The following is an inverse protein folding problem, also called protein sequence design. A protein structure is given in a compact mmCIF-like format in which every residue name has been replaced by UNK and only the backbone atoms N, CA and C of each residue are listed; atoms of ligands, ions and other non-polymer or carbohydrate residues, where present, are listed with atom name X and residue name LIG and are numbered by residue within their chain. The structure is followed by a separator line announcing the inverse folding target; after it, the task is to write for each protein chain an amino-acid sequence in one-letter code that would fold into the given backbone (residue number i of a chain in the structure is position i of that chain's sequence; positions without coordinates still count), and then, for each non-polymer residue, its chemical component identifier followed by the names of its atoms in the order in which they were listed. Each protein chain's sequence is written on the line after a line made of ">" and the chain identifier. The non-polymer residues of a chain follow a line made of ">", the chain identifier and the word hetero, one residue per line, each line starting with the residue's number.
data_IF_163843718955
#
_entry.id   IF_163843718955
#
_cell.length_a   1.000
_cell.length_b   1.000
_cell.length_c   1.000
_cell.angle_alpha   90.00
_cell.angle_beta   90.00
_cell.angle_gamma   90.00
#
_symmetry.space_group_name_H-M   'P 1'
#
loop_
_entity.id
_entity.type
_entity.pdbx_description
1 polymer ?
#
# COMPACT_ATOMS: atom_id res chain seq x y z
N UNK A 1 -32.57 -6.60 -16.81
CA UNK A 1 -31.17 -5.82 -17.37
C UNK A 1 -30.86 -6.51 -18.47
N UNK A 2 -30.48 -5.78 -19.73
CA UNK A 2 -29.71 -5.66 -20.71
C UNK A 2 -28.45 -6.36 -20.66
N UNK A 3 -28.36 -6.72 -21.72
CA UNK A 3 -26.72 -7.78 -22.00
C UNK A 3 -26.03 -6.81 -22.09
N UNK A 4 -25.79 -5.38 -22.84
CA UNK A 4 -24.85 -4.86 -22.47
C UNK A 4 -24.87 -3.93 -21.19
N UNK A 5 -25.59 -4.24 -19.96
CA UNK A 5 -25.44 -3.81 -18.64
C UNK A 5 -24.93 -4.58 -17.91
N UNK A 6 -25.02 -5.90 -17.88
CA UNK A 6 -24.47 -7.13 -17.55
C UNK A 6 -22.70 -7.15 -18.05
N UNK A 7 -22.53 -6.86 -19.24
CA UNK A 7 -21.11 -7.06 -19.54
C UNK A 7 -20.11 -6.37 -18.94
N UNK A 8 -21.01 -4.81 -18.66
CA UNK A 8 -20.69 -3.56 -18.12
C UNK A 8 -19.95 -4.09 -16.71
N UNK A 9 -21.07 -4.64 -15.90
CA UNK A 9 -20.54 -5.09 -14.57
C UNK A 9 -19.72 -5.91 -14.45
N UNK A 10 -19.32 -6.59 -15.16
CA UNK A 10 -18.52 -8.05 -15.03
C UNK A 10 -16.95 -7.58 -15.66
N UNK A 11 -16.97 -6.74 -16.63
CA UNK A 11 -15.76 -5.98 -16.70
C UNK A 11 -15.17 -5.03 -16.05
N UNK A 12 -16.02 -3.90 -15.32
CA UNK A 12 -15.71 -2.63 -14.45
C UNK A 12 -15.15 -3.40 -13.66
N UNK A 13 -15.71 -4.58 -12.80
CA UNK A 13 -14.91 -5.84 -11.44
C UNK A 13 -13.62 -6.28 -11.94
N UNK A 14 -13.45 -7.01 -13.15
CA UNK A 14 -12.32 -6.94 -14.03
C UNK A 14 -11.25 -5.91 -14.05
N UNK A 15 -11.47 -5.02 -14.31
CA UNK A 15 -10.95 -3.14 -14.46
C UNK A 15 -10.29 -2.85 -13.26
N UNK A 16 -11.44 -2.95 -12.36
CA UNK A 16 -10.68 -2.58 -10.71
C UNK A 16 -10.09 -3.36 -10.28
N UNK A 17 -10.18 -5.09 -10.61
CA UNK A 17 -9.09 -5.98 -10.06
C UNK A 17 -7.54 -5.98 -10.85
N UNK A 18 -7.61 -5.81 -11.74
CA UNK A 18 -6.53 -5.79 -12.99
C UNK A 18 -6.10 -7.13 -13.54
N UNK A 19 -6.71 -8.22 -12.46
CA UNK A 19 -6.61 -9.75 -12.72
C UNK A 19 -7.01 -10.32 -11.43
N UNK A 20 -8.00 -11.53 -11.78
CA UNK A 20 -8.77 -12.08 -10.82
C UNK A 20 -8.54 -13.69 -11.19
N UNK A 21 -8.55 -14.52 -10.09
CA UNK A 21 -9.09 -15.96 -10.48
C UNK A 21 -10.27 -16.14 -11.03
N UNK A 22 -10.90 -16.97 -11.85
CA UNK A 22 -12.47 -16.80 -12.62
C UNK A 22 -13.49 -17.27 -10.88
N UNK A 23 -12.78 -17.95 -10.39
CA UNK A 23 -13.22 -18.70 -9.05
C UNK A 23 -14.22 -17.20 -8.01
N UNK A 24 -12.93 -16.32 -7.65
CA UNK A 24 -12.73 -14.88 -7.06
C UNK A 24 -13.77 -14.26 -7.93
N UNK A 25 -13.67 -13.77 -8.92
CA UNK A 25 -14.81 -12.87 -9.97
C UNK A 25 -16.49 -13.26 -9.82
N UNK A 26 -16.42 -14.97 -9.81
CA UNK A 26 -17.70 -15.30 -9.49
C UNK A 26 -18.45 -15.48 -8.11
N UNK A 27 -17.69 -15.28 -7.00
CA UNK A 27 -18.15 -14.73 -5.80
C UNK A 27 -18.38 -13.08 -5.48
N UNK A 28 -17.42 -12.50 -5.85
CA UNK A 28 -17.42 -11.60 -6.17
C UNK A 28 -19.20 -10.78 -6.64
N UNK A 29 -18.83 -11.19 -8.31
CA UNK A 29 -20.23 -10.68 -9.09
C UNK A 29 -21.70 -11.41 -7.99
N UNK A 30 -21.36 -12.56 -7.46
CA UNK A 30 -22.18 -13.06 -6.71
C UNK A 30 -22.79 -12.12 -5.27
N UNK A 31 -22.01 -11.91 -4.50
CA UNK A 31 -22.01 -11.29 -3.54
C UNK A 31 -22.69 -9.90 -3.56
N UNK A 32 -22.19 -9.15 -5.00
CA UNK A 32 -22.46 -7.75 -4.91
C UNK A 32 -23.48 -7.08 -5.82
N UNK A 33 -24.26 -8.67 -6.74
CA UNK A 33 -25.24 -8.50 -7.27
C UNK A 33 -26.40 -9.43 -6.83
N UNK A 34 -26.26 -9.90 -5.96
CA UNK A 34 -27.09 -11.14 -5.30
C UNK A 34 -28.85 -10.95 -5.79
N UNK A 35 -29.24 -9.88 -5.36
CA UNK A 35 -30.47 -9.62 -6.01
C UNK A 35 -31.10 -9.38 -7.23
N UNK A 36 -30.05 -9.66 -8.08
CA UNK A 36 -30.38 -9.26 -9.65
C UNK A 36 -31.01 -10.29 -10.43
N UNK A 37 -31.19 -10.41 -11.26
CA UNK A 37 -32.05 -11.27 -12.34
C UNK A 37 -30.58 -11.77 -12.80
N UNK A 38 -29.94 -12.81 -13.52
CA UNK A 38 -28.83 -13.01 -14.41
C UNK A 38 -27.36 -13.41 -13.38
N UNK A 39 -27.27 -12.91 -12.74
CA UNK A 39 -26.14 -13.65 -11.49
C UNK A 39 -26.48 -15.26 -10.62
N UNK A 40 -27.11 -15.89 -11.79
CA UNK A 40 -26.44 -17.32 -11.29
C UNK A 40 -25.29 -17.67 -12.11
N UNK A 41 -24.68 -18.76 -11.20
CA UNK A 41 -23.25 -19.40 -11.70
C UNK A 41 -23.58 -19.57 -12.85
N UNK A 42 -24.08 -20.72 -13.69
CA UNK A 42 -24.53 -21.00 -14.76
C UNK A 42 -25.00 -19.56 -15.74
N UNK A 43 -25.23 -18.62 -15.22
CA UNK A 43 -25.46 -16.95 -16.26
C UNK A 43 -24.01 -16.68 -16.09
N UNK A 44 -23.56 -16.52 -15.18
CA UNK A 44 -22.01 -15.96 -15.03
C UNK A 44 -21.29 -16.39 -15.52
N UNK A 45 -21.25 -17.45 -15.67
CA UNK A 45 -20.54 -18.68 -16.14
C UNK A 45 -20.36 -18.73 -17.92
N UNK A 46 -21.98 -18.99 -18.42
CA UNK A 46 -21.97 -18.50 -19.36
C UNK A 46 -21.01 -17.16 -20.33
N UNK A 47 -21.50 -16.40 -19.72
CA UNK A 47 -21.29 -14.84 -20.43
C UNK A 47 -19.78 -14.92 -20.30
N UNK A 48 -19.11 -15.34 -19.18
CA UNK A 48 -17.76 -14.96 -19.45
C UNK A 48 -17.16 -15.49 -20.58
N UNK A 49 -17.84 -16.88 -20.47
CA UNK A 49 -17.43 -17.84 -21.77
C UNK A 49 -17.51 -16.93 -23.18
N UNK A 50 -18.55 -15.92 -23.36
CA UNK A 50 -18.92 -15.76 -24.08
C UNK A 50 -18.27 -14.23 -24.70
N UNK A 51 -17.40 -13.93 -23.25
CA UNK A 51 -16.75 -12.39 -23.28
C UNK A 51 -15.35 -13.07 -23.76
N UNK A 52 -15.12 -13.99 -23.18
CA UNK A 52 -13.88 -14.37 -23.47
C UNK A 52 -13.76 -14.87 -25.26
N UNK A 53 -14.50 -15.53 -25.56
CA UNK A 53 -14.74 -16.06 -26.91
C UNK A 53 -14.58 -15.25 -27.80
N UNK A 54 -15.35 -13.22 -27.74
CA UNK A 54 -15.05 -11.92 -28.17
C UNK A 54 -14.14 -11.61 -28.03
N UNK A 55 -13.13 -11.77 -27.26
CA UNK A 55 -11.43 -10.80 -26.74
C UNK A 55 -11.82 -10.50 -26.03
N UNK A 56 -12.88 -9.48 -25.50
CA UNK A 56 -13.68 -9.19 -24.21
C UNK A 56 -12.64 -9.21 -22.67
N UNK A 57 -12.25 -10.32 -22.49
CA UNK A 57 -11.14 -10.81 -21.48
C UNK A 57 -10.84 -11.58 -21.93
N UNK A 58 -9.58 -11.41 -21.71
CA UNK A 58 -8.15 -12.38 -21.65
C UNK A 58 -7.86 -13.50 -20.30
N UNK A 59 -7.61 -14.58 -20.76
CA UNK A 59 -6.92 -15.87 -20.01
C UNK A 59 -5.88 -15.31 -19.91
N UNK A 60 -5.40 -14.96 -18.30
CA UNK A 60 -3.32 -15.30 -17.88
C UNK A 60 -3.78 -17.03 -17.68
N UNK A 61 -2.82 -17.81 -18.55
CA UNK A 61 -2.26 -19.33 -18.31
C UNK A 61 -1.38 -19.19 -17.08
N UNK A 62 -0.95 -20.65 -16.57
CA UNK A 62 -0.31 -20.51 -15.70
C UNK A 62 1.24 -20.71 -16.22
N UNK A 63 1.85 -20.64 -17.49
CA UNK A 63 3.01 -20.38 -18.49
C UNK A 63 2.77 -18.77 -17.92
N UNK A 64 1.84 -18.10 -17.76
CA UNK A 64 2.23 -16.35 -17.88
C UNK A 64 2.15 -15.72 -16.53
N UNK A 65 2.02 -16.26 -15.61
CA UNK A 65 1.68 -16.13 -13.78
C UNK A 65 3.30 -15.49 -13.69
N UNK A 66 4.55 -15.32 -13.97
CA UNK A 66 5.31 -15.19 -13.41
C UNK A 66 5.58 -13.48 -14.23
N UNK A 67 4.41 -13.21 -15.39
CA UNK A 67 4.91 -11.70 -16.09
C UNK A 67 3.64 -11.24 -15.61
N UNK A 68 2.52 -11.76 -14.45
CA UNK A 68 1.59 -10.70 -13.84
C UNK A 68 2.63 -10.90 -12.62
N UNK A 69 3.28 -11.32 -11.47
CA UNK A 69 3.80 -11.60 -10.16
C UNK A 69 2.61 -12.33 -9.77
N UNK A 70 2.11 -13.37 -10.37
CA UNK A 70 1.22 -14.54 -9.43
C UNK A 70 1.76 -15.39 -9.25
N UNK A 71 1.97 -15.64 -7.44
CA UNK A 71 2.47 -16.92 -7.06
C UNK A 71 1.01 -18.06 -6.76
N UNK A 72 0.51 -18.25 -7.44
CA UNK A 72 -0.48 -19.70 -7.66
C UNK A 72 0.09 -20.53 -8.00
N UNK A 73 0.93 -21.64 -7.47
CA UNK A 73 1.12 -23.13 -7.45
C UNK A 73 0.52 -23.88 -8.33
N UNK A 74 -1.31 -23.44 -8.26
CA UNK A 74 -2.00 -24.35 -9.08
C UNK A 74 -2.00 -24.25 -10.28
N UNK A 75 -1.18 -25.41 -11.13
CA UNK A 75 -1.56 -25.36 -12.87
C UNK A 75 -2.80 -25.74 -13.44
N UNK A 76 -3.89 -25.67 -13.05
CA UNK A 76 -5.25 -25.43 -13.50
C UNK A 76 -6.28 -24.15 -13.12
N UNK A 77 -5.22 -23.42 -12.19
CA UNK A 77 -6.00 -22.12 -11.91
C UNK A 77 -5.74 -21.26 -13.43
N UNK A 78 -6.70 -20.50 -13.61
CA UNK A 78 -6.72 -19.21 -14.78
C UNK A 78 -7.43 -18.09 -14.18
N UNK A 79 -6.87 -17.37 -14.22
CA UNK A 79 -6.97 -15.89 -13.74
C UNK A 79 -7.62 -15.68 -15.33
N UNK A 80 -8.36 -14.35 -15.03
CA UNK A 80 -8.98 -12.81 -16.16
C UNK A 80 -8.76 -11.45 -16.05
N UNK A 81 -8.54 -11.08 -17.01
CA UNK A 81 -8.17 -9.49 -17.17
C UNK A 81 -9.02 -9.46 -17.99
N UNK A 82 -9.06 -7.94 -18.27
CA UNK A 82 -9.91 -7.31 -19.47
C UNK A 82 -9.40 -7.36 -20.52
N UNK A 83 -9.98 -7.24 -21.66
CA UNK A 83 -9.16 -6.93 -22.77
C UNK A 83 -7.83 -5.80 -23.25
N UNK A 84 -8.66 -4.52 -22.41
CA UNK A 84 -7.65 -3.26 -22.64
C UNK A 84 -7.10 -3.48 -21.69
N UNK A 85 -6.98 -4.39 -20.19
CA UNK A 85 -5.90 -4.03 -19.42
C UNK A 85 -4.60 -5.02 -19.89
N UNK A 86 -4.96 -5.65 -20.84
CA UNK A 86 -3.94 -6.62 -21.62
C UNK A 86 -2.52 -5.46 -22.67
N UNK A 87 -3.60 -4.78 -23.36
CA UNK A 87 -2.74 -3.61 -23.93
C UNK A 87 -2.29 -2.64 -23.34
N UNK A 88 -2.76 -2.12 -22.21
CA UNK A 88 -2.40 -1.22 -21.05
C UNK A 88 -1.10 -1.80 -20.63
N UNK A 89 -1.22 -2.72 -20.15
CA UNK A 89 -0.26 -3.78 -19.27
C UNK A 89 1.01 -3.55 -20.16
N UNK A 90 1.20 -3.52 -21.24
CA UNK A 90 2.33 -3.72 -22.48
C UNK A 90 3.01 -2.29 -22.84
N UNK A 91 1.86 -1.27 -22.38
CA UNK A 91 2.23 0.08 -22.68
C UNK A 91 2.85 0.67 -21.25
N UNK A 92 2.05 0.27 -20.25
CA UNK A 92 3.00 0.67 -18.88
C UNK A 92 4.15 0.10 -18.61
N UNK A 93 4.52 -1.46 -19.35
CA UNK A 93 5.98 -1.85 -18.96
C UNK A 93 6.87 -1.35 -20.03
N UNK A 94 6.29 -0.43 -21.28
CA UNK A 94 7.36 0.18 -21.34
C UNK A 94 8.19 1.49 -21.10
N UNK A 95 6.55 1.82 -20.51
CA UNK A 95 7.17 3.15 -19.26
C UNK A 95 7.78 2.93 -18.41
N UNK A 96 7.57 1.98 -18.05
CA UNK A 96 8.35 1.69 -16.22
C UNK A 96 10.20 1.42 -16.67
N UNK A 97 10.14 0.41 -18.42
CA UNK A 97 11.74 0.43 -18.95
C UNK A 97 11.96 1.63 -19.02
N UNK A 98 11.15 2.47 -19.81
CA UNK A 98 12.09 4.28 -20.05
C UNK A 98 12.34 4.87 -18.16
N UNK A 99 11.34 4.50 -17.11
CA UNK A 99 11.79 5.34 -16.02
C UNK A 99 12.83 5.21 -15.29
N UNK A 100 13.24 3.07 -16.00
CA UNK A 100 14.87 2.98 -15.19
C UNK A 100 15.60 3.15 -15.94
N UNK A 101 15.71 3.50 -17.36
CA UNK A 101 16.96 3.09 -18.31
C UNK A 101 17.33 4.45 -18.87
N UNK A 102 16.14 5.40 -19.60
CA UNK A 102 16.20 6.73 -19.75
C UNK A 102 16.74 7.74 -19.44
N UNK A 103 17.05 8.76 -19.82
CA UNK A 103 17.34 10.03 -19.50
C UNK A 103 16.34 10.46 -18.27
N UNK A 104 17.01 11.71 -17.46
CA UNK A 104 16.56 12.25 -16.60
C UNK A 104 15.06 12.84 -17.27
N UNK A 105 14.81 13.62 -18.27
CA UNK A 105 14.02 13.95 -18.58
C UNK A 105 12.91 12.52 -18.98
N UNK A 106 13.15 11.74 -19.70
CA UNK A 106 12.63 10.68 -20.38
C UNK A 106 11.89 9.70 -18.87
N UNK A 107 13.03 9.49 -17.70
CA UNK A 107 12.22 9.21 -16.59
C UNK A 107 10.63 9.89 -16.28
N UNK A 108 11.21 11.16 -16.38
CA UNK A 108 10.14 11.94 -15.58
C UNK A 108 9.01 12.08 -16.36
N UNK A 109 9.15 12.09 -17.75
CA UNK A 109 7.93 11.79 -18.54
C UNK A 109 7.20 10.61 -18.29
N UNK A 110 7.87 9.34 -18.36
CA UNK A 110 7.22 8.48 -18.10
C UNK A 110 6.34 7.87 -16.97
N UNK A 111 7.36 8.54 -15.42
CA UNK A 111 6.27 8.52 -14.67
C UNK A 111 4.71 9.22 -14.17
N UNK A 112 5.20 10.34 -15.20
CA UNK A 112 4.22 11.15 -15.15
C UNK A 112 2.88 10.43 -16.04
N UNK A 113 3.30 10.18 -17.01
CA UNK A 113 2.04 9.62 -17.80
C UNK A 113 1.91 8.18 -16.76
N UNK A 114 2.49 6.94 -16.43
CA UNK A 114 2.04 6.01 -15.16
C UNK A 114 0.57 7.14 -14.09
N UNK A 115 1.37 8.14 -13.47
CA UNK A 115 0.72 8.62 -12.43
C UNK A 115 -0.66 9.40 -12.92
N UNK A 116 -0.63 10.06 -14.04
CA UNK A 116 -1.60 10.28 -14.74
C UNK A 116 -2.84 9.54 -14.81
N UNK A 117 -2.50 8.20 -15.37
CA UNK A 117 -3.31 7.11 -15.82
C UNK A 117 -3.58 6.53 -14.88
N UNK A 118 -3.18 6.59 -13.59
CA UNK A 118 -3.28 5.44 -12.85
C UNK A 118 -4.78 4.96 -12.17
N UNK A 119 -5.76 6.00 -12.92
CA UNK A 119 -7.25 5.81 -12.31
C UNK A 119 -7.63 4.83 -13.47
N UNK A 120 -7.43 4.63 -14.43
CA UNK A 120 -7.76 4.09 -15.65
C UNK A 120 -7.24 2.64 -15.80
N UNK A 121 -6.34 2.48 -15.17
CA UNK A 121 -5.82 0.62 -14.85
C UNK A 121 -4.96 0.42 -13.30
N UNK A 122 -4.92 -0.74 -13.29
CA UNK A 122 -4.13 -1.19 -12.27
C UNK A 122 -3.09 -1.32 -12.95
N UNK A 123 -1.72 -1.27 -11.75
CA UNK A 123 -0.52 -1.77 -11.45
C UNK A 123 -0.32 -3.25 -10.87
N UNK A 124 0.24 -4.43 -11.90
CA UNK A 124 0.51 -5.36 -11.74
C UNK A 124 1.57 -5.64 -10.10
N UNK A 125 1.63 -6.47 -9.20
CA UNK A 125 3.14 -6.90 -8.75
C UNK A 125 4.32 -6.27 -9.06
N UNK A 126 4.38 -6.98 -10.31
CA UNK A 126 5.59 -7.34 -11.17
C UNK A 126 6.18 -5.56 -11.51
N UNK A 127 5.21 -4.70 -12.00
CA UNK A 127 5.31 -3.36 -12.05
C UNK A 127 5.74 -2.73 -11.15
N UNK A 128 4.81 -2.95 -9.94
CA UNK A 128 5.04 -2.04 -8.85
C UNK A 128 6.52 -2.36 -8.08
N UNK A 129 7.01 -3.46 -7.97
CA UNK A 129 8.67 -4.20 -7.65
C UNK A 129 9.28 -3.46 -8.51
N UNK A 130 9.05 -3.52 -9.96
CA UNK A 130 10.32 -2.49 -10.73
C UNK A 130 10.62 -1.30 -10.88
N UNK A 131 8.89 -0.91 -10.15
CA UNK A 131 8.76 0.83 -10.36
C UNK A 131 9.45 1.14 -8.89
N UNK A 132 9.73 0.29 -7.77
CA UNK A 132 10.14 0.38 -6.40
C UNK A 132 11.75 0.84 -6.60
N UNK A 133 12.42 -0.09 -7.44
CA UNK A 133 13.52 -0.17 -7.99
C UNK A 133 14.06 1.12 -8.51
N UNK A 134 13.18 2.11 -8.90
CA UNK A 134 13.42 3.45 -9.58
C UNK A 134 13.69 5.06 -8.03
N UNK A 135 13.52 4.18 -6.44
CA UNK A 135 13.65 5.22 -5.64
C UNK A 135 15.27 5.26 -5.43
N UNK A 136 15.45 6.22 -5.08
CA UNK A 136 16.85 6.67 -4.20
C UNK A 136 17.73 7.33 -5.51
N UNK A 137 17.08 7.25 -6.95
CA UNK A 137 17.78 8.04 -8.11
C UNK A 137 18.04 9.47 -7.86
N UNK A 138 16.97 10.63 -7.60
CA UNK A 138 16.82 11.90 -6.97
C UNK A 138 15.13 12.09 -6.48
N UNK A 139 15.55 13.18 -6.12
CA UNK A 139 14.34 13.99 -5.25
C UNK A 139 12.94 13.87 -5.86
N UNK A 140 13.00 14.46 -7.18
CA UNK A 140 12.04 14.70 -8.21
C UNK A 140 11.30 13.26 -8.90
N UNK A 141 11.46 12.53 -8.79
CA UNK A 141 11.79 11.53 -9.38
C UNK A 141 11.09 10.53 -8.48
N UNK A 142 11.79 10.33 -7.18
CA UNK A 142 11.60 9.25 -5.95
C UNK A 142 10.02 10.07 -5.37
N UNK A 143 9.88 11.42 -5.35
CA UNK A 143 8.28 12.20 -5.13
C UNK A 143 7.22 11.05 -6.10
N UNK A 144 7.70 11.37 -7.33
CA UNK A 144 6.46 11.00 -8.30
C UNK A 144 6.57 9.25 -7.77
N UNK A 145 7.43 8.27 -7.51
CA UNK A 145 7.47 7.12 -7.72
C UNK A 145 6.63 6.78 -6.45
N UNK A 146 6.85 7.19 -5.03
CA UNK A 146 6.55 7.36 -4.21
C UNK A 146 4.62 7.11 -4.02
N UNK A 147 4.09 8.35 -4.54
CA UNK A 147 2.72 9.29 -5.21
C UNK A 147 2.45 7.82 -6.12
N UNK A 148 3.13 7.45 -6.59
CA UNK A 148 2.69 6.17 -7.73
C UNK A 148 2.48 4.86 -6.65
N UNK A 149 3.19 4.35 -6.01
CA UNK A 149 3.34 3.45 -5.20
C UNK A 149 2.11 3.21 -4.49
N UNK A 150 2.04 4.59 -3.97
CA UNK A 150 1.05 4.74 -2.46
C UNK A 150 -0.27 4.44 -2.77
N UNK A 151 -0.76 5.57 -4.19
CA UNK A 151 -1.58 5.26 -4.91
C UNK A 151 -2.27 4.35 -5.10
N UNK A 152 -1.42 3.32 -6.05
CA UNK A 152 -1.41 1.97 -7.01
C UNK A 152 -1.86 1.19 -5.80
N UNK A 153 -0.84 1.02 -4.43
CA UNK A 153 -1.20 -0.10 -3.63
C UNK A 153 -2.38 0.12 -2.58
N UNK A 154 -2.72 1.07 -2.54
CA UNK A 154 -4.03 1.41 -1.76
C UNK A 154 -5.14 1.11 -2.81
N UNK A 155 -5.31 1.28 -3.80
CA UNK A 155 -6.13 0.81 -4.83
C UNK A 155 -6.21 -0.57 -5.31
N UNK A 156 -4.93 -1.18 -4.84
CA UNK A 156 -5.14 -2.32 -5.81
C UNK A 156 -5.69 -3.45 -4.51
N UNK A 157 -6.69 -4.50 -5.25
CA UNK A 157 -7.46 -5.77 -4.57
C UNK A 157 -6.69 -7.11 -4.77
N UNK A 158 -5.59 -7.19 -5.54
CA UNK A 158 -4.84 -7.92 -5.85
C UNK A 158 -3.14 -8.63 -5.10
N UNK A 159 -3.18 -9.75 -4.54
CA UNK A 159 -2.18 -9.64 -3.86
C UNK A 159 -0.69 -9.46 -4.63
N UNK A 160 -0.27 -9.25 -3.95
CA UNK A 160 1.04 -9.53 -4.34
C UNK A 160 2.39 -10.84 -4.01
N UNK A 161 3.03 -11.52 -5.13
CA UNK A 161 3.57 -12.42 -4.48
C UNK A 161 4.72 -12.07 -3.53
N UNK A 162 5.19 -12.53 -2.61
CA UNK A 162 6.07 -13.04 -1.56
C UNK A 162 7.42 -12.13 -2.13
N UNK A 163 7.75 -12.55 -3.54
CA UNK A 163 8.99 -11.83 -3.64
C UNK A 163 9.17 -10.44 -4.56
N UNK A 164 8.19 -10.62 -5.12
CA UNK A 164 7.89 -9.10 -5.59
C UNK A 164 7.61 -7.65 -3.81
N UNK A 165 6.91 -8.21 -3.04
CA UNK A 165 6.86 -7.88 -1.64
C UNK A 165 7.98 -7.65 -1.09
N UNK A 166 8.79 -8.54 -0.86
CA UNK A 166 9.97 -8.38 -0.10
C UNK A 166 11.29 -7.58 -0.97
N UNK A 167 10.57 -7.54 -2.03
CA UNK A 167 11.87 -6.39 -2.89
C UNK A 167 11.51 -4.81 -2.64
N UNK A 168 9.64 -4.73 -2.89
CA UNK A 168 9.40 -3.38 -2.85
C UNK A 168 9.37 -3.12 -1.65
N UNK A 169 8.88 -3.99 -0.51
CA UNK A 169 9.09 -3.23 0.84
C UNK A 169 11.17 -2.65 1.66
N UNK A 170 12.32 -3.91 0.74
CA UNK A 170 13.17 -3.28 1.03
C UNK A 170 13.82 -1.99 0.18
N UNK A 171 13.59 -1.49 -0.81
CA UNK A 171 13.61 -0.58 -1.54
C UNK A 171 12.49 0.88 -0.74
N UNK A 172 11.53 0.66 -0.59
CA UNK A 172 11.05 1.44 0.21
C UNK A 172 11.54 1.90 1.60
N UNK A 173 11.77 0.85 2.89
CA UNK A 173 12.36 1.14 4.10
C UNK A 173 13.45 1.99 3.47
N UNK A 174 14.60 1.59 2.06
CA UNK A 174 16.19 1.86 2.19
C UNK A 174 15.67 3.88 1.62
N UNK A 175 14.58 4.12 0.92
CA UNK A 175 14.28 5.25 0.35
C UNK A 175 13.71 5.71 1.31
N UNK A 176 13.21 5.36 2.80
CA UNK A 176 12.36 6.17 4.49
C UNK A 176 13.68 7.00 4.50
N UNK A 177 14.86 6.00 4.58
CA UNK A 177 16.38 6.40 4.97
C UNK A 177 16.49 7.88 4.62
N UNK A 178 16.10 7.98 3.70
CA UNK A 178 16.70 8.87 2.84
C UNK A 178 15.74 10.36 3.15
N UNK A 179 14.23 10.11 3.50
CA UNK A 179 13.55 11.05 3.91
C UNK A 179 13.35 11.72 5.22
N UNK A 180 14.05 11.41 6.04
CA UNK A 180 14.05 11.40 7.48
C UNK A 180 13.97 13.04 7.88
N UNK A 181 14.42 14.00 6.88
CA UNK A 181 14.64 15.34 7.14
C UNK A 181 13.59 16.11 6.17
N UNK A 182 12.81 17.02 6.20
CA UNK A 182 12.60 17.34 7.21
C UNK A 182 11.80 16.52 8.52
N UNK A 183 10.92 16.23 9.19
CA UNK A 183 10.29 15.05 9.63
C UNK A 183 9.04 15.37 9.21
N UNK A 184 8.70 16.23 9.39
CA UNK A 184 7.32 16.25 8.63
C UNK A 184 7.36 16.75 6.95
N UNK A 185 7.20 15.53 6.09
CA UNK A 185 7.24 15.54 4.97
C UNK A 185 6.54 14.79 4.70
N UNK A 186 5.96 15.12 3.23
CA UNK A 186 4.92 14.30 2.06
C UNK A 186 5.83 12.62 1.74
N UNK A 187 6.62 13.03 1.35
CA UNK A 187 7.68 11.54 0.53
C UNK A 187 7.41 10.31 2.05
N UNK A 188 7.79 11.24 3.21
CA UNK A 188 8.25 10.10 4.54
C UNK A 188 6.95 9.57 4.84
N UNK A 189 5.91 10.23 4.74
CA UNK A 189 4.18 9.93 5.41
C UNK A 189 4.24 9.13 4.27
N UNK A 190 3.99 8.94 3.13
CA UNK A 190 3.58 8.45 2.18
C UNK A 190 4.22 6.62 1.99
N UNK A 191 5.55 6.79 2.50
CA UNK A 191 6.63 5.92 2.88
C UNK A 191 5.89 5.02 3.87
N UNK A 192 5.85 5.78 5.26
CA UNK A 192 5.33 5.07 6.24
C UNK A 192 3.93 4.08 6.28
N UNK A 193 3.24 5.00 5.41
CA UNK A 193 1.93 4.39 5.21
C UNK A 193 2.07 3.43 4.15
N UNK A 194 3.00 3.20 3.23
CA UNK A 194 3.25 1.97 2.11
C UNK A 194 3.60 0.41 3.81
N UNK A 195 4.92 0.91 4.38
CA UNK A 195 5.70 -0.06 5.11
C UNK A 195 4.16 -0.83 6.46
N UNK A 196 3.53 0.51 6.68
CA UNK A 196 2.29 0.24 7.95
C UNK A 196 1.53 -0.78 6.92
N UNK A 197 0.85 -0.49 6.03
CA UNK A 197 -0.01 -1.16 5.04
C UNK A 197 0.61 -2.78 5.37
N UNK A 198 2.21 -2.62 4.76
CA UNK A 198 2.73 -3.99 4.52
C UNK A 198 2.91 -4.54 6.55
N UNK A 199 2.23 -3.98 7.17
CA UNK A 199 2.77 -4.43 8.66
C UNK A 199 4.21 -4.38 9.04
N UNK A 200 5.20 -3.87 8.14
CA UNK A 200 6.81 -3.86 8.32
C UNK A 200 7.21 -3.08 9.24
N UNK A 201 7.97 -3.96 10.27
CA UNK A 201 8.75 -4.02 11.47
C UNK A 201 9.51 -2.57 11.48
N UNK A 202 9.82 -1.98 10.03
CA UNK A 202 10.86 -1.01 9.90
C UNK A 202 10.21 0.53 10.60
N UNK A 203 8.83 0.53 10.44
CA UNK A 203 8.77 1.65 10.47
C UNK A 203 8.14 2.05 12.41
N UNK A 204 8.41 1.15 13.07
CA UNK A 204 8.59 1.02 14.56
C UNK A 204 9.94 1.88 14.93
N UNK A 205 11.12 1.10 13.89
CA UNK A 205 12.31 1.65 14.77
C UNK A 205 12.25 3.26 13.74
N UNK A 206 11.70 3.62 12.97
CA UNK A 206 12.06 4.83 12.51
C UNK A 206 11.31 6.02 13.79
N UNK A 207 10.05 5.54 13.71
CA UNK A 207 9.29 6.13 15.24
C UNK A 207 10.40 6.04 16.69
N UNK A 208 11.16 5.02 16.65
CA UNK A 208 12.25 5.67 17.75
C UNK A 208 13.39 6.65 17.86
N UNK A 209 13.56 6.46 16.21
CA UNK A 209 14.91 7.73 15.63
C UNK A 209 14.05 8.79 15.52
N UNK A 210 12.42 8.64 15.68
CA UNK A 210 12.30 10.09 15.29
C UNK A 210 11.26 10.67 16.94
N UNK A 211 11.88 9.57 18.33
CA UNK A 211 11.48 10.39 19.44
C UNK A 211 12.60 10.84 19.26
N UNK A 212 13.84 10.14 19.45
CA UNK A 212 15.25 10.75 20.13
C UNK A 212 15.15 11.76 19.53
N UNK A 213 15.10 12.55 18.15
CA UNK A 213 14.85 13.47 17.68
C UNK A 213 13.69 14.77 18.82
N UNK A 214 12.89 14.17 18.73
CA UNK A 214 11.76 14.94 19.97
C UNK A 214 12.47 15.06 21.30
N UNK A 215 13.08 14.46 21.61
CA UNK A 215 14.09 14.87 22.68
C UNK A 215 15.36 15.88 23.02
N UNK A 216 15.91 15.92 21.34
CA UNK A 216 16.47 17.32 21.23
C UNK A 216 15.93 18.66 21.22
N UNK A 217 14.32 18.65 20.92
CA UNK A 217 13.59 19.70 21.02
C UNK A 217 12.66 20.18 22.17
N UNK A 218 14.11 20.95 23.34
CA UNK A 218 14.13 21.67 23.97
C UNK A 218 12.87 22.25 24.40
N UNK A 219 12.66 23.51 23.22
CA UNK A 219 11.76 24.50 23.34
C UNK A 219 10.07 23.78 23.30
N UNK A 220 10.00 22.89 22.39
CA UNK A 220 8.91 22.07 23.00
C UNK A 220 8.43 21.16 24.12
N UNK A 221 9.38 20.58 24.63
CA UNK A 221 9.29 19.76 25.83
C UNK A 221 9.32 20.38 26.96
N UNK A 222 10.06 22.17 26.88
CA UNK A 222 9.42 23.15 28.10
C UNK A 222 7.89 23.27 28.19
N UNK A 223 6.97 23.01 27.23
CA UNK A 223 5.69 23.37 27.23
C UNK A 223 4.81 22.44 27.78
N UNK A 224 3.87 23.04 28.85
CA UNK A 224 2.65 21.91 29.24
C UNK A 224 2.07 20.47 28.21
N UNK A 225 1.95 19.64 29.42
CA UNK A 225 1.91 18.38 28.64
C UNK A 225 0.47 17.99 27.72
N UNK A 226 -0.35 19.48 27.69
CA UNK A 226 -1.64 19.19 26.87
C UNK A 226 -0.95 19.76 25.45
N UNK A 227 -0.21 20.84 25.87
CA UNK A 227 0.60 21.27 24.33
C UNK A 227 1.53 20.86 23.73
N UNK A 228 2.63 19.50 24.54
CA UNK A 228 3.13 18.94 23.33
C UNK A 228 2.34 18.11 23.33
N UNK A 229 1.34 17.05 23.97
CA UNK A 229 0.74 15.85 22.94
C UNK A 229 -0.34 16.57 21.90
N UNK A 230 -0.44 18.10 22.04
CA UNK A 230 -1.01 18.91 20.67
C UNK A 230 -0.08 19.19 19.47
N UNK A 231 1.03 19.92 19.99
CA UNK A 231 1.95 20.29 18.97
C UNK A 231 3.53 19.56 18.24
N UNK A 232 3.37 18.38 19.30
CA UNK A 232 3.94 17.18 18.60
C UNK A 232 4.00 16.84 17.15
N UNK A 233 4.79 17.23 16.31
CA UNK A 233 4.75 16.47 14.89
C UNK A 233 4.82 15.00 14.69
N UNK A 234 5.25 14.65 16.08
CA UNK A 234 5.08 12.78 16.02
C UNK A 234 3.58 12.36 15.64
N UNK A 235 2.59 13.27 15.73
CA UNK A 235 1.21 12.92 15.86
C UNK A 235 1.08 13.23 14.16
N UNK A 236 1.14 14.41 13.43
CA UNK A 236 0.99 14.80 12.23
C UNK A 236 1.51 13.26 10.99
N UNK A 237 2.83 12.53 11.56
CA UNK A 237 3.41 11.46 11.08
C UNK A 237 2.82 10.29 11.32
N UNK A 238 2.46 9.60 12.43
CA UNK A 238 2.05 8.34 13.07
C UNK A 238 0.73 8.24 13.18
N UNK A 239 -0.08 9.43 13.74
CA UNK A 239 -1.76 8.62 13.32
C UNK A 239 -2.37 8.84 12.06
N UNK A 240 -1.78 7.60 11.43
CA UNK A 240 -2.39 7.19 10.17
C UNK A 240 -2.77 5.52 10.84
N UNK A 241 -4.37 5.47 9.63
CA UNK A 241 -5.20 4.35 9.71
C UNK A 241 -4.58 2.85 8.88
N UNK A 242 -3.61 3.10 8.30
CA UNK A 242 -2.27 2.25 7.92
C UNK A 242 -1.19 1.81 9.04
N UNK A 243 -0.74 2.81 9.64
CA UNK A 243 0.05 2.15 10.99
C UNK A 243 -0.43 1.27 12.18
N UNK A 244 -1.65 1.66 12.14
CA UNK A 244 -2.35 1.00 13.39
C UNK A 244 -2.16 -0.29 13.38
N UNK A 245 -2.32 -1.06 12.64
CA UNK A 245 -2.30 -2.78 12.76
C UNK A 245 -0.48 -3.08 13.10
N UNK A 246 0.53 -2.19 12.21
CA UNK A 246 1.65 -2.63 12.70
C UNK A 246 2.35 -2.15 13.98
N UNK A 247 1.57 -1.18 14.38
CA UNK A 247 1.29 -0.42 15.78
C UNK A 247 1.22 -1.69 16.97
N UNK A 248 0.04 -2.48 16.67
CA UNK A 248 -0.80 -3.32 17.18
C UNK A 248 -0.01 -4.22 17.64
N UNK A 249 0.74 -5.15 16.30
CA UNK A 249 1.47 -6.28 16.35
C UNK A 249 3.21 -5.63 17.37
N UNK A 250 3.27 -4.55 17.09
CA UNK A 250 4.49 -3.83 17.72
C UNK A 250 4.09 -3.68 19.66
N UNK A 251 2.86 -3.69 20.25
CA UNK A 251 2.27 -2.94 21.32
C UNK A 251 3.18 -3.17 22.11
N UNK A 252 3.95 -4.28 22.53
CA UNK A 252 4.46 -4.62 23.86
C UNK A 252 6.12 -3.73 23.93
N UNK A 253 6.62 -3.61 22.58
CA UNK A 253 8.01 -2.65 21.85
C UNK A 253 7.94 -1.03 22.59
N UNK A 254 6.61 -0.76 22.11
CA UNK A 254 6.02 0.50 22.57
C UNK A 254 5.71 1.08 23.75
N UNK A 255 5.01 -0.11 24.35
CA UNK A 255 4.51 0.36 25.71
C UNK A 255 6.21 0.22 26.92
N UNK A 256 6.67 -0.77 26.52
CA UNK A 256 7.96 -0.75 27.03
C UNK A 256 9.35 0.42 26.57
N UNK A 257 8.64 1.00 25.93
CA UNK A 257 9.37 2.23 25.33
C UNK A 257 8.97 3.51 26.29
N UNK A 258 7.60 3.20 26.72
CA UNK A 258 6.91 4.51 27.13
C UNK A 258 7.54 4.39 28.38
N UNK A 259 7.32 3.15 29.30
CA UNK A 259 7.50 2.70 30.37
C UNK A 259 9.33 3.31 30.86
N UNK A 260 10.15 3.15 30.12
CA UNK A 260 11.66 3.73 29.83
C UNK A 260 11.69 5.04 29.90
N UNK A 261 10.93 5.71 29.19
CA UNK A 261 10.85 7.16 29.15
C UNK A 261 10.76 7.88 30.35
N UNK A 262 9.47 7.21 31.11
CA UNK A 262 8.78 7.46 32.08
C UNK A 262 9.75 6.91 33.55
N UNK A 263 10.46 6.07 33.79
CA UNK A 263 11.53 5.76 34.86
C UNK A 263 12.42 7.28 34.51
N UNK A 264 13.08 6.87 33.14
CA UNK A 264 13.93 8.21 33.21
C UNK A 264 13.37 9.45 33.26
N UNK A 265 12.67 9.66 33.02
CA UNK A 265 12.11 10.90 33.63
C UNK A 265 11.73 11.71 35.17
N UNK A 266 12.14 10.37 36.21
CA UNK A 266 11.94 10.60 37.35
C UNK A 266 12.97 10.91 38.02
N UNK A 267 13.98 11.20 36.97
CA UNK A 267 15.70 11.62 37.69
C UNK A 267 15.43 12.77 37.77
N UNK A 268 16.34 13.58 38.67
CA UNK A 268 16.53 15.24 38.40
C UNK A 268 17.19 15.30 37.08
N UNK A 269 16.80 16.33 36.62
CA UNK A 269 17.31 17.43 35.33
C UNK A 269 16.74 16.52 34.18
N UNK A 270 15.90 15.22 34.09
CA UNK A 270 15.41 14.45 32.78
C UNK A 270 13.53 14.72 32.75
N UNK A 271 13.06 15.84 32.91
CA UNK A 271 11.67 16.05 33.22
C UNK A 271 11.07 15.67 31.42
N UNK A 272 12.05 16.07 30.67
CA UNK A 272 11.69 16.20 29.01
C UNK A 272 11.38 14.85 28.61
N UNK A 273 12.00 13.90 29.13
CA UNK A 273 11.67 12.17 29.03
C UNK A 273 10.69 11.95 29.19
N UNK A 274 9.72 12.30 30.05
CA UNK A 274 7.99 11.81 30.56
C UNK A 274 7.56 12.55 29.74
N UNK A 275 8.00 13.56 29.01
CA UNK A 275 6.94 14.27 27.89
C UNK A 275 7.02 13.19 26.62
N UNK A 276 8.11 12.73 26.28
CA UNK A 276 8.46 11.77 25.52
C UNK A 276 7.31 10.33 25.74
N UNK A 277 7.69 9.91 27.05
CA UNK A 277 6.31 9.03 27.26
C UNK A 277 5.22 9.34 27.02
N UNK A 278 4.36 10.59 27.32
CA UNK A 278 3.01 10.85 26.94
C UNK A 278 2.95 11.09 25.71
N UNK A 279 3.75 11.57 24.36
CA UNK A 279 3.74 11.53 23.22
C UNK A 279 3.28 9.85 22.95
N UNK A 280 4.10 8.81 23.50
CA UNK A 280 4.04 7.60 23.27
C UNK A 280 2.40 6.89 23.65
N UNK A 281 2.11 7.42 24.91
CA UNK A 281 0.84 7.32 25.25
C UNK A 281 0.02 7.91 24.34
N UNK A 282 -0.17 8.70 23.80
CA UNK A 282 -0.83 9.66 23.26
C UNK A 282 -0.81 8.83 21.99
N UNK A 283 -0.43 7.93 21.00
CA UNK A 283 -0.29 7.27 19.88
C UNK A 283 -0.96 5.90 20.64
N UNK A 284 -0.85 5.45 22.06
CA UNK A 284 -1.23 4.15 22.27
C UNK A 284 -2.71 4.37 22.11
N UNK A 285 -3.07 5.22 23.29
CA UNK A 285 -4.77 5.64 22.87
C UNK A 285 -5.28 5.96 21.16
N UNK A 286 -4.60 6.61 20.26
CA UNK A 286 -5.00 7.16 19.22
C UNK A 286 -5.57 5.28 18.46
N UNK A 287 -4.20 4.05 18.69
CA UNK A 287 -4.28 3.24 17.96
C UNK A 287 -5.57 2.25 18.77
N UNK A 288 -5.77 2.32 20.31
CA UNK A 288 -6.80 1.40 20.91
C UNK A 288 -7.91 2.35 20.36
N UNK A 289 -8.20 3.52 19.88
CA UNK A 289 -9.43 4.31 19.17
C UNK A 289 -9.96 4.06 17.92
N UNK A 290 -8.59 3.55 17.21
CA UNK A 290 -8.82 3.58 16.08
C UNK A 290 -8.96 2.15 15.36
N UNK A 291 -9.10 0.86 16.16
CA UNK A 291 -8.46 -0.64 15.75
C UNK A 291 -9.63 -0.74 14.75
N UNK A 292 -10.58 -0.36 14.74
CA UNK A 292 -11.49 -0.94 13.61
C UNK A 292 -11.52 -0.15 11.91
N UNK A 293 -11.09 0.92 11.84
CA UNK A 293 -10.52 1.87 11.18
C UNK A 293 -8.71 1.37 10.00
N UNK A 294 -8.16 0.50 11.04
CA UNK A 294 -7.27 -0.24 10.40
C UNK A 294 -6.87 -0.65 8.91
N UNK A 295 -6.43 -0.15 8.33
CA UNK A 295 -6.15 -0.59 6.72
C UNK A 295 -4.98 -1.71 6.25
N UNK A 296 -5.11 -2.71 6.28
CA UNK A 296 -3.51 -3.44 5.97
C UNK A 296 -3.76 -4.48 5.14
N UNK A 297 -2.41 -5.07 4.66
CA UNK A 297 -2.66 -5.68 3.66
C UNK A 297 -3.45 -7.06 3.83
N UNK A 298 -3.08 -7.81 4.48
CA UNK A 298 -3.68 -9.02 5.14
C UNK A 298 -5.09 -9.10 5.15
N UNK A 299 -5.71 -7.89 5.47
CA UNK A 299 -7.30 -7.94 5.65
C UNK A 299 -8.16 -7.57 4.46
N UNK A 300 -7.45 -6.76 3.51
CA UNK A 300 -7.20 -6.35 2.06
C UNK A 300 -7.63 -7.74 1.21
N UNK A 301 -6.33 -8.72 1.07
CA UNK A 301 -5.87 -9.95 0.40
C UNK A 301 -6.92 -10.82 0.66
N UNK A 302 -7.69 -10.64 2.03
CA UNK A 302 -7.89 -12.22 2.74
C UNK A 302 -6.63 -13.40 2.60
N UNK A 303 -6.30 -13.31 4.37
CA UNK A 303 -5.33 -14.51 4.38
C UNK A 303 -5.73 -15.95 3.80
N UNK A 304 -5.25 -16.04 2.47
CA UNK A 304 -4.73 -17.45 1.38
C UNK A 304 -4.10 -17.40 2.60
N UNK A 305 -4.35 -19.19 3.65
CA UNK A 305 -3.69 -19.69 4.31
C UNK A 305 -3.97 -20.60 3.33
#
# INVERSE_FOLDING_TARGET
>A
MRIREFDEKILSELEQAGYIRRKDLLEVLKAKYAKEKGFSTTSLNRRIGELISAGKIGVIEPAEFAEYGISDEDKRAKYLISGPYADKKRVVDGLIAKSSTGDQFEKRLALKEIKRNLAEYSLNPVQLSRLSTCLGADEDTDKLVIEILHEALLKQRSCIGEEERASLIGDVSQALGAYTLPPVNTSKNLLLEILGFFSDEFMVEMLKVDLERVEGEKELLSKEDDEVRKKTWIKTVYHSKYLIHAFEENIDSLLEQMWKYNEMGKKEGHQDERKIALIIDDLLDYIAENRDKAVYYEKMCGARK
#
